data_IF_853727619596
#
_entry.id   IF_853727619596
#
_cell.length_a   1.000
_cell.length_b   1.000
_cell.length_c   1.000
_cell.angle_alpha   90.00
_cell.angle_beta   90.00
_cell.angle_gamma   90.00
#
_symmetry.space_group_name_H-M   'P 1'
#
loop_
_entity.id
_entity.type
_entity.pdbx_description
1 polymer ?
#
# COMPACT_ATOMS: atom_id res chain seq x y z
N UNK A 1 12.23 -36.32 7.64
CA UNK A 1 12.14 -34.58 7.78
C UNK A 1 11.91 -34.68 9.27
N UNK A 2 12.97 -34.00 10.12
CA UNK A 2 12.51 -33.80 11.37
C UNK A 2 11.81 -33.02 11.28
N UNK A 3 11.20 -32.57 12.80
CA UNK A 3 10.12 -31.22 12.63
C UNK A 3 11.03 -30.26 13.36
N UNK A 4 11.15 -28.90 12.69
CA UNK A 4 11.82 -27.54 12.82
C UNK A 4 11.53 -27.61 14.17
N UNK A 5 12.63 -27.66 15.25
CA UNK A 5 12.42 -27.31 16.91
C UNK A 5 11.77 -26.17 17.48
N UNK A 6 10.79 -25.95 17.00
CA UNK A 6 9.93 -24.71 17.95
C UNK A 6 10.71 -24.17 19.54
N UNK A 7 11.71 -23.85 19.27
CA UNK A 7 12.57 -22.90 20.18
C UNK A 7 11.17 -21.52 20.51
N UNK A 8 10.70 -22.01 21.80
CA UNK A 8 10.28 -20.52 22.25
C UNK A 8 10.77 -19.66 21.68
N UNK A 9 9.77 -18.11 21.56
CA UNK A 9 10.33 -17.09 21.00
C UNK A 9 10.78 -16.66 22.30
N UNK A 10 12.02 -15.37 22.15
CA UNK A 10 12.68 -14.67 23.06
C UNK A 10 12.04 -13.26 22.09
N UNK A 11 12.12 -12.00 23.94
CA UNK A 11 11.64 -11.19 24.09
C UNK A 11 12.54 -9.89 23.76
N UNK A 12 13.41 -10.31 24.98
CA UNK A 12 14.23 -9.49 26.05
C UNK A 12 15.11 -7.96 25.42
N UNK A 13 15.68 -9.00 24.20
CA UNK A 13 16.23 -7.81 23.08
C UNK A 13 15.35 -6.41 22.75
N UNK A 14 14.42 -7.25 21.99
CA UNK A 14 13.69 -6.03 21.58
C UNK A 14 12.91 -5.24 22.48
N UNK A 15 12.39 -5.74 23.69
CA UNK A 15 11.86 -5.33 24.85
C UNK A 15 12.87 -4.26 25.09
N UNK A 16 14.24 -4.13 25.65
CA UNK A 16 15.31 -3.61 26.03
C UNK A 16 15.38 -2.30 24.81
N UNK A 17 15.00 -2.84 23.70
CA UNK A 17 15.08 -1.99 22.18
C UNK A 17 14.39 -0.68 21.99
N UNK A 18 13.35 -1.41 22.44
CA UNK A 18 11.88 -0.89 22.56
C UNK A 18 11.83 0.30 23.11
N UNK A 19 12.48 0.18 25.01
CA UNK A 19 12.43 0.86 25.94
C UNK A 19 13.48 2.09 25.39
N UNK A 20 14.76 1.85 25.34
CA UNK A 20 15.61 2.38 24.75
C UNK A 20 14.87 3.60 23.42
N UNK A 21 14.01 2.98 22.36
CA UNK A 21 13.48 3.85 21.41
C UNK A 21 12.66 4.79 21.55
N UNK A 22 11.81 4.28 23.22
CA UNK A 22 10.46 5.33 23.67
C UNK A 22 11.64 6.41 24.34
N UNK A 23 12.56 6.07 24.73
CA UNK A 23 13.12 7.43 24.99
C UNK A 23 13.58 8.90 24.27
N UNK A 24 13.57 8.45 23.03
CA UNK A 24 14.31 9.35 21.95
C UNK A 24 13.21 8.97 20.90
N UNK A 25 11.96 8.59 20.28
CA UNK A 25 11.36 8.63 19.07
C UNK A 25 9.95 8.55 19.78
N UNK A 26 9.18 9.22 19.24
CA UNK A 26 7.57 9.25 20.03
C UNK A 26 7.35 8.06 19.42
N UNK A 27 6.48 7.14 20.68
CA UNK A 27 6.13 5.93 20.80
C UNK A 27 7.49 5.10 20.08
N UNK A 28 8.23 5.17 20.46
CA UNK A 28 9.78 4.28 19.93
C UNK A 28 9.30 3.76 18.60
N UNK A 29 8.98 4.37 17.31
CA UNK A 29 8.78 3.45 16.19
C UNK A 29 8.42 5.19 15.46
N UNK A 30 9.07 5.06 14.04
CA UNK A 30 9.21 6.07 12.98
C UNK A 30 7.94 6.12 12.05
N UNK A 31 6.71 4.80 12.55
CA UNK A 31 5.26 4.80 11.66
C UNK A 31 4.54 4.35 12.74
N UNK A 32 3.02 4.92 13.23
CA UNK A 32 2.39 4.23 14.44
C UNK A 32 2.36 2.98 14.68
N UNK A 33 2.09 2.29 13.29
CA UNK A 33 1.18 0.49 13.07
C UNK A 33 2.98 -0.01 13.57
N UNK A 34 3.78 0.16 13.52
CA UNK A 34 4.96 -0.69 14.18
C UNK A 34 4.60 -0.45 15.53
N UNK A 35 4.46 -0.05 16.39
CA UNK A 35 3.89 -0.19 17.93
C UNK A 35 3.50 -1.30 18.41
N UNK A 36 2.82 -1.59 17.69
CA UNK A 36 1.71 -2.97 18.37
C UNK A 36 0.57 -2.57 18.70
N UNK A 37 0.10 -1.24 18.88
CA UNK A 37 -0.67 -0.73 19.60
C UNK A 37 -1.80 -1.41 19.49
N UNK A 38 -1.96 -1.62 18.12
CA UNK A 38 -3.82 -2.53 17.61
C UNK A 38 -3.68 -3.77 18.57
N UNK A 39 -2.66 -4.43 18.68
CA UNK A 39 -2.74 -6.01 18.73
C UNK A 39 -1.87 -6.11 20.34
N UNK A 40 -1.59 -5.33 20.60
CA UNK A 40 -0.52 -5.28 21.99
C UNK A 40 0.40 -6.02 21.92
N UNK A 41 1.64 -5.84 23.04
CA UNK A 41 2.88 -6.33 23.05
C UNK A 41 3.85 -5.84 22.93
N UNK A 42 5.31 -6.38 22.66
CA UNK A 42 6.29 -5.57 22.17
C UNK A 42 6.71 -5.97 20.88
N UNK A 43 6.65 -4.87 19.96
CA UNK A 43 7.10 -5.01 18.33
C UNK A 43 8.55 -5.78 18.45
N UNK A 44 8.23 -6.68 17.60
CA UNK A 44 10.22 -7.37 17.05
C UNK A 44 10.82 -6.42 16.46
N UNK A 45 12.31 -6.25 17.14
CA UNK A 45 13.26 -5.55 16.38
C UNK A 45 14.08 -5.77 15.38
N UNK A 46 13.81 -5.53 13.97
CA UNK A 46 14.40 -6.43 13.07
C UNK A 46 15.69 -5.95 13.03
N UNK A 47 16.64 -7.16 13.29
CA UNK A 47 18.22 -7.00 12.96
C UNK A 47 18.51 -7.31 11.74
N UNK A 48 17.38 -7.73 10.67
CA UNK A 48 18.00 -8.61 9.26
C UNK A 48 16.79 -8.80 8.79
N UNK A 49 16.71 -9.20 7.35
CA UNK A 49 15.62 -9.71 6.74
C UNK A 49 16.38 -10.05 5.42
N UNK A 50 15.83 -11.39 4.77
CA UNK A 50 16.18 -11.84 3.40
C UNK A 50 15.58 -13.13 2.93
N UNK A 51 15.22 -13.19 1.59
CA UNK A 51 13.85 -13.30 1.24
C UNK A 51 12.74 -13.50 1.56
N UNK A 52 12.03 -14.35 2.07
CA UNK A 52 10.56 -14.46 2.55
C UNK A 52 11.41 -14.03 4.50
N UNK A 53 11.74 -13.83 4.57
CA UNK A 53 12.54 -13.94 6.08
C UNK A 53 12.52 -12.79 6.96
N UNK A 54 12.18 -12.42 7.89
CA UNK A 54 12.10 -11.52 8.66
C UNK A 54 13.10 -11.94 10.15
N UNK A 55 14.30 -11.37 10.51
CA UNK A 55 15.49 -12.16 11.85
C UNK A 55 15.26 -10.74 12.69
N UNK A 56 14.92 -11.04 13.84
CA UNK A 56 14.73 -9.81 15.13
C UNK A 56 15.96 -9.99 16.21
N UNK A 57 16.12 -8.92 16.51
CA UNK A 57 17.33 -8.81 18.01
C UNK A 57 17.85 -9.76 18.68
N UNK A 58 16.39 -10.66 18.75
CA UNK A 58 16.13 -11.78 19.86
C UNK A 58 16.99 -12.91 19.38
N UNK A 59 17.43 -12.89 17.90
CA UNK A 59 17.16 -14.11 16.74
C UNK A 59 16.12 -15.19 16.42
N UNK A 60 15.27 -14.85 16.82
CA UNK A 60 13.84 -15.37 16.31
C UNK A 60 13.77 -15.10 14.32
N UNK A 61 13.46 -16.05 13.93
CA UNK A 61 13.30 -15.78 12.29
C UNK A 61 11.77 -15.92 12.29
N UNK A 62 10.91 -15.31 11.04
CA UNK A 62 9.54 -14.88 11.15
C UNK A 62 9.56 -15.56 9.01
N UNK A 63 8.34 -16.30 8.83
CA UNK A 63 7.89 -15.93 7.65
C UNK A 63 7.43 -14.40 7.30
N UNK A 64 8.01 -13.23 6.65
CA UNK A 64 7.30 -12.09 6.64
C UNK A 64 6.38 -11.85 5.52
N UNK A 65 4.86 -11.87 6.20
CA UNK A 65 3.89 -11.59 5.33
C UNK A 65 3.22 -10.20 5.20
N UNK A 66 4.54 -9.16 5.75
CA UNK A 66 3.98 -7.54 5.53
C UNK A 66 5.02 -7.27 5.01
N UNK A 67 6.24 -7.72 4.13
CA UNK A 67 6.64 -7.45 3.03
C UNK A 67 7.61 -6.14 2.94
N UNK A 68 8.09 -5.14 3.92
CA UNK A 68 7.96 -4.17 4.14
C UNK A 68 6.51 -2.95 3.90
N UNK A 69 5.93 -3.33 4.14
CA UNK A 69 4.33 -2.79 3.52
C UNK A 69 4.47 -2.84 2.17
N UNK A 70 4.55 -4.00 1.00
CA UNK A 70 4.63 -4.09 -0.06
C UNK A 70 5.81 -3.63 -1.14
N UNK A 71 6.97 -2.65 -0.78
CA UNK A 71 7.81 -2.90 -1.25
C UNK A 71 8.60 -3.86 -1.93
N UNK A 72 8.65 -5.18 -1.27
CA UNK A 72 9.55 -6.20 -1.36
C UNK A 72 9.05 -7.32 -1.65
N UNK A 73 8.50 -7.04 -3.54
CA UNK A 73 8.16 -8.20 -4.01
C UNK A 73 8.55 -9.12 -4.81
N UNK A 74 10.24 -8.99 -4.71
CA UNK A 74 11.18 -9.99 -4.99
C UNK A 74 11.66 -10.62 -3.78
N UNK A 75 10.79 -10.41 -2.64
CA UNK A 75 11.94 -10.53 -1.26
C UNK A 75 12.54 -9.69 -0.73
N UNK A 76 13.24 -9.89 0.77
CA UNK A 76 14.02 -9.33 1.39
C UNK A 76 15.59 -9.22 0.50
N UNK A 77 16.43 -7.91 0.27
CA UNK A 77 17.75 -8.02 0.48
C UNK A 77 17.80 -9.01 -1.50
N UNK A 78 17.15 -8.95 -2.12
CA UNK A 78 17.36 -9.72 -3.50
C UNK A 78 18.71 -9.52 -3.75
N UNK A 79 19.65 -10.43 -4.34
CA UNK A 79 20.92 -10.11 -4.43
C UNK A 79 21.38 -8.88 -5.68
N UNK A 80 20.31 -8.93 -6.70
CA UNK A 80 21.02 -7.95 -7.91
C UNK A 80 20.41 -6.71 -7.50
N UNK A 81 19.13 -6.70 -7.02
CA UNK A 81 18.93 -5.41 -6.61
C UNK A 81 19.77 -4.32 -5.36
N UNK A 82 20.35 -5.26 -4.31
CA UNK A 82 21.23 -5.32 -3.25
C UNK A 82 22.63 -4.66 -4.56
N UNK A 83 23.11 -5.58 -5.31
CA UNK A 83 24.04 -5.04 -6.01
C UNK A 83 24.27 -3.80 -7.05
N UNK A 84 23.17 -3.53 -7.37
CA UNK A 84 22.77 -2.27 -8.35
C UNK A 84 22.79 -1.12 -7.05
N UNK A 85 22.22 -1.31 -6.18
CA UNK A 85 22.49 -0.09 -4.83
C UNK A 85 24.17 -0.01 -4.78
N UNK A 86 24.55 -0.85 -4.17
CA UNK A 86 26.00 -0.76 -4.49
C UNK A 86 26.53 -0.07 -5.40
N UNK A 87 26.43 -0.80 -6.38
CA UNK A 87 27.39 -0.05 -7.41
C UNK A 87 26.68 1.38 -7.92
N UNK A 88 25.65 1.09 -7.71
CA UNK A 88 25.43 3.14 -7.76
C UNK A 88 26.07 3.85 -6.74
N UNK A 89 25.96 3.69 -4.85
CA UNK A 89 26.27 3.95 -4.13
C UNK A 89 28.32 3.98 -4.37
N UNK A 90 28.87 3.57 -5.24
CA UNK A 90 30.12 3.70 -5.61
C UNK A 90 30.47 5.36 -6.52
N UNK A 91 29.13 5.09 -7.04
CA UNK A 91 29.41 6.19 -8.67
C UNK A 91 29.05 7.74 -7.56
N UNK A 92 28.24 8.04 -6.09
CA UNK A 92 27.25 8.74 -5.09
C UNK A 92 26.68 9.02 -5.04
N UNK A 93 26.05 9.34 -3.61
CA UNK A 93 24.71 9.18 -3.09
C UNK A 93 23.57 9.97 -3.27
N UNK A 94 24.30 11.34 -3.84
CA UNK A 94 23.14 12.61 -4.25
C UNK A 94 24.29 13.39 -5.12
N UNK A 95 23.47 13.83 -6.43
CA UNK A 95 24.08 14.64 -7.30
C UNK A 95 23.85 16.17 -7.21
N UNK A 96 22.32 15.94 -6.85
CA UNK A 96 21.61 17.39 -6.87
C UNK A 96 21.51 18.33 -8.82
N UNK A 97 22.01 17.43 -9.85
CA UNK A 97 21.76 17.48 -10.69
C UNK A 97 21.04 15.98 -11.63
N UNK A 98 20.55 16.69 -12.51
CA UNK A 98 20.03 15.56 -13.05
C UNK A 98 20.83 14.07 -13.77
N UNK A 99 20.41 13.04 -13.69
CA UNK A 99 20.99 12.24 -14.34
C UNK A 99 20.53 11.16 -14.79
N UNK A 100 21.14 10.14 -15.86
CA UNK A 100 20.51 9.30 -17.24
C UNK A 100 19.33 8.31 -16.57
N UNK A 101 20.00 7.72 -15.39
CA UNK A 101 19.11 6.87 -14.87
C UNK A 101 17.82 7.04 -14.27
N UNK A 102 17.70 8.56 -14.35
CA UNK A 102 16.01 8.76 -14.09
C UNK A 102 15.23 8.72 -15.24
N UNK A 103 15.53 8.87 -16.43
CA UNK A 103 14.92 9.12 -17.38
C UNK A 103 14.39 7.50 -18.10
N UNK A 104 15.67 6.76 -17.70
CA UNK A 104 15.50 5.07 -17.77
C UNK A 104 14.34 4.48 -17.23
N UNK A 105 14.53 5.19 -15.89
CA UNK A 105 13.39 4.48 -14.57
C UNK A 105 11.83 5.41 -15.27
N UNK A 106 11.69 6.23 -15.78
CA UNK A 106 10.64 7.54 -16.62
C UNK A 106 9.94 6.43 -17.62
N UNK A 107 10.57 6.01 -18.14
CA UNK A 107 10.44 5.34 -19.33
C UNK A 107 9.87 3.94 -19.21
N UNK A 108 10.87 2.91 -18.37
CA UNK A 108 10.39 1.76 -17.37
C UNK A 108 8.83 2.38 -17.13
N UNK A 109 8.79 2.70 -16.58
CA UNK A 109 7.06 2.96 -15.85
C UNK A 109 6.44 3.48 -17.36
N UNK A 110 6.31 4.41 -17.82
CA UNK A 110 5.94 5.17 -19.33
C UNK A 110 5.39 3.82 -20.03
N UNK A 111 6.67 2.61 -20.08
CA UNK A 111 6.16 1.53 -21.12
C UNK A 111 5.54 0.29 -20.42
N UNK A 112 5.70 0.42 -18.95
CA UNK A 112 4.68 -0.69 -18.26
C UNK A 112 3.44 -0.40 -18.14
N UNK A 113 2.70 1.09 -17.82
CA UNK A 113 1.86 1.48 -18.14
C UNK A 113 0.77 1.82 -19.02
N UNK A 114 1.57 1.64 -20.22
CA UNK A 114 1.15 1.66 -21.68
C UNK A 114 1.01 0.61 -22.59
N UNK A 115 1.33 -0.81 -21.88
CA UNK A 115 1.52 -2.04 -22.08
C UNK A 115 0.49 -2.59 -22.21
N UNK A 116 -0.53 -1.95 -20.69
CA UNK A 116 -2.07 -2.23 -20.25
C UNK A 116 -3.01 -1.56 -21.29
N UNK A 117 -2.98 0.04 -21.52
CA UNK A 117 -3.94 0.71 -22.18
C UNK A 117 -2.94 1.43 -23.22
N UNK A 118 -2.19 1.28 -24.67
CA UNK A 118 -1.48 2.21 -25.42
C UNK A 118 -1.48 3.78 -25.30
N UNK A 119 -0.75 4.17 -24.96
CA UNK A 119 -1.07 6.00 -24.92
C UNK A 119 -1.70 6.42 -23.58
N UNK A 120 -1.62 5.89 -22.62
CA UNK A 120 -2.43 5.76 -20.95
C UNK A 120 -1.72 7.13 -20.19
N UNK A 121 -0.76 7.01 -20.40
CA UNK A 121 0.72 8.09 -19.86
C UNK A 121 1.28 8.72 -20.78
N UNK A 122 2.53 9.87 -20.38
CA UNK A 122 3.32 10.41 -21.41
C UNK A 122 4.21 10.81 -20.70
N UNK A 123 4.09 10.99 -19.25
CA UNK A 123 5.19 11.71 -18.20
C UNK A 123 5.10 11.35 -17.36
N UNK A 124 6.24 11.30 -16.43
CA UNK A 124 6.58 10.79 -14.77
C UNK A 124 7.38 11.99 -14.33
N UNK A 125 7.30 11.95 -12.90
CA UNK A 125 8.00 13.36 -12.29
C UNK A 125 7.81 12.23 -10.81
N UNK A 126 9.53 12.29 -10.79
CA UNK A 126 9.58 11.10 -9.44
C UNK A 126 9.87 11.98 -8.11
N UNK A 127 9.27 11.57 -6.96
CA UNK A 127 9.58 12.17 -5.51
C UNK A 127 9.91 11.20 -5.00
N UNK A 128 9.80 11.38 -3.17
CA UNK A 128 10.57 10.74 -2.47
C UNK A 128 9.89 9.42 -1.73
N UNK A 129 8.61 10.51 -1.57
CA UNK A 129 7.42 9.37 -0.58
C UNK A 129 6.09 9.08 -1.19
N UNK A 130 5.17 7.94 -1.50
CA UNK A 130 4.04 8.82 -1.44
C UNK A 130 3.15 9.74 -1.26
N UNK A 131 3.34 10.14 0.27
CA UNK A 131 3.03 11.31 0.48
C UNK A 131 3.09 12.46 -0.22
N UNK A 132 4.75 12.63 -0.82
CA UNK A 132 4.95 13.74 -1.66
C UNK A 132 4.01 13.60 -3.48
N UNK A 133 3.87 12.23 -3.64
CA UNK A 133 3.19 11.83 -4.77
C UNK A 133 1.71 12.27 -4.93
N UNK A 134 0.73 12.14 -3.71
CA UNK A 134 -0.13 12.50 -3.73
C UNK A 134 -0.60 14.19 -3.04
N UNK A 135 0.54 14.82 -2.36
CA UNK A 135 0.11 15.91 -2.26
C UNK A 135 0.59 17.08 -3.76
N UNK A 136 1.62 16.76 -4.27
CA UNK A 136 2.04 17.38 -5.63
C UNK A 136 0.89 16.94 -6.53
N UNK A 137 0.16 15.66 -6.84
CA UNK A 137 -1.06 15.45 -7.55
C UNK A 137 -2.43 16.11 -7.39
N UNK A 138 -2.67 15.98 -5.93
CA UNK A 138 -3.81 16.99 -5.69
C UNK A 138 -3.80 18.45 -6.03
N UNK A 139 -2.27 19.38 -5.72
CA UNK A 139 -1.80 20.72 -6.29
C UNK A 139 -1.99 20.57 -7.62
N UNK A 140 -1.43 19.47 -8.20
CA UNK A 140 -1.09 19.68 -9.96
C UNK A 140 -2.71 19.90 -10.33
N UNK A 141 -3.95 19.01 -9.09
CA UNK A 141 -5.48 18.63 -9.99
C UNK A 141 -6.17 20.27 -10.02
N UNK A 142 -5.46 21.07 -8.86
CA UNK A 142 -6.16 22.19 -8.72
C UNK A 142 -5.83 23.05 -9.38
N UNK A 143 -4.02 23.78 -9.73
CA UNK A 143 -3.79 23.96 -11.06
C UNK A 143 -4.33 23.94 -12.47
N UNK A 144 -4.60 22.85 -12.88
CA UNK A 144 -4.93 22.15 -13.61
C UNK A 144 -6.48 22.78 -14.46
N UNK A 145 -7.07 22.44 -12.77
CA UNK A 145 -8.74 23.11 -12.92
C UNK A 145 -9.10 24.02 -12.36
N UNK A 146 -8.08 24.84 -12.07
CA UNK A 146 -8.65 26.05 -11.09
C UNK A 146 -9.55 26.04 -10.32
N UNK A 147 -9.55 25.06 -9.56
CA UNK A 147 -10.50 24.56 -8.50
C UNK A 147 -10.53 24.41 -7.23
N UNK A 148 -10.91 24.32 -5.85
CA UNK A 148 -10.02 23.91 -4.46
C UNK A 148 -10.10 22.91 -4.19
N UNK A 149 -11.77 22.07 -4.26
CA UNK A 149 -12.10 21.07 -3.22
C UNK A 149 -12.00 19.62 -4.14
N UNK A 150 -11.51 18.62 -2.78
CA UNK A 150 -11.17 17.39 -3.38
C UNK A 150 -12.24 16.33 -2.76
N UNK A 151 -12.69 15.25 -3.89
CA UNK A 151 -13.34 14.43 -2.96
C UNK A 151 -12.44 13.28 -2.63
N UNK A 152 -12.40 12.24 -1.53
CA UNK A 152 -11.59 10.82 -1.04
C UNK A 152 -12.81 9.98 -0.31
N UNK A 153 -12.47 9.09 -0.23
CA UNK A 153 -13.37 8.06 0.37
C UNK A 153 -12.71 7.69 1.98
N UNK A 154 -13.76 7.76 2.57
CA UNK A 154 -13.83 7.03 4.28
C UNK A 154 -12.64 5.40 3.83
N UNK A 155 -11.63 5.53 4.98
CA UNK A 155 -10.78 4.35 4.97
C UNK A 155 -9.61 4.50 4.13
N UNK A 156 -9.79 5.25 3.17
CA UNK A 156 -8.48 5.31 2.24
C UNK A 156 -7.43 5.96 2.52
N UNK A 157 -6.31 5.47 2.31
CA UNK A 157 -4.97 6.34 3.15
C UNK A 157 -4.26 7.06 1.92
N UNK A 158 -4.02 8.16 1.36
CA UNK A 158 -3.14 9.10 0.54
C UNK A 158 -1.91 9.64 1.23
N UNK A 159 -1.59 9.26 1.83
CA UNK A 159 -0.19 9.71 2.66
C UNK A 159 -0.44 10.48 4.28
N UNK A 160 0.29 11.59 4.38
CA UNK A 160 0.07 12.59 5.74
C UNK A 160 0.33 13.86 5.50
N UNK A 161 -0.26 14.33 4.19
CA UNK A 161 -0.54 15.75 4.11
C UNK A 161 -1.92 16.54 4.53
N UNK A 162 -2.15 17.47 4.85
CA UNK A 162 -3.29 18.01 5.70
C UNK A 162 -4.81 17.38 5.17
N UNK A 163 -4.81 18.21 3.75
CA UNK A 163 -6.33 18.24 3.02
C UNK A 163 -6.67 15.95 3.12
N UNK A 164 -5.37 14.99 3.13
CA UNK A 164 -6.02 13.88 3.15
C UNK A 164 -5.86 13.20 4.30
N UNK A 165 -6.14 14.06 5.84
CA UNK A 165 -5.70 13.04 6.34
C UNK A 165 -7.44 12.63 7.47
N UNK A 166 -8.66 13.45 6.52
CA UNK A 166 -9.52 13.82 7.01
C UNK A 166 -10.40 11.50 7.09
N UNK A 167 -10.97 11.19 8.27
CA UNK A 167 -11.07 9.85 7.91
C UNK A 167 -9.96 8.86 7.38
N UNK A 168 -8.78 9.17 7.25
CA UNK A 168 -7.92 8.05 6.67
C UNK A 168 -7.80 6.75 7.13
N UNK A 169 -7.42 5.98 6.54
CA UNK A 169 -7.99 4.37 7.25
C UNK A 169 -6.92 3.67 8.09
N UNK A 170 -5.63 2.98 8.17
CA UNK A 170 -5.31 2.26 9.55
C UNK A 170 -4.31 3.06 9.78
N UNK A 171 -3.62 4.37 9.52
CA UNK A 171 -2.68 5.05 10.42
C UNK A 171 -3.89 5.37 11.45
N UNK A 172 -4.80 6.11 11.08
CA UNK A 172 -5.81 7.15 11.52
C UNK A 172 -6.75 6.21 12.30
N UNK A 173 -7.11 5.16 12.00
CA UNK A 173 -8.20 4.23 12.45
C UNK A 173 -7.57 3.71 13.60
N UNK A 174 -6.27 3.40 13.54
CA UNK A 174 -5.45 2.52 14.66
C UNK A 174 -5.41 3.34 15.47
N UNK A 175 -5.55 4.90 15.33
CA UNK A 175 -5.47 5.81 16.71
C UNK A 175 -7.07 6.42 17.00
N UNK A 176 -7.77 5.68 16.32
CA UNK A 176 -9.74 6.18 16.59
C UNK A 176 -9.45 7.46 16.69
N UNK A 177 -8.94 8.20 15.72
CA UNK A 177 -8.88 9.63 15.09
C UNK A 177 -10.20 9.82 14.08
N UNK A 178 -10.97 10.77 14.11
CA UNK A 178 -11.77 10.96 13.21
C UNK A 178 -11.03 11.99 12.20
N UNK A 179 -9.70 12.65 12.68
CA UNK A 179 -8.77 13.43 11.89
C UNK A 179 -7.40 13.75 12.65
N UNK A 180 -6.57 14.15 11.76
CA UNK A 180 -5.48 14.39 12.87
C UNK A 180 -5.37 15.87 13.76
N UNK A 181 -5.17 15.74 14.87
CA UNK A 181 -4.81 17.39 15.64
C UNK A 181 -3.76 18.33 15.13
N UNK A 182 -4.12 19.13 14.69
CA UNK A 182 -3.12 19.87 13.87
C UNK A 182 -3.59 20.66 12.44
N UNK A 183 -4.73 19.78 11.74
CA UNK A 183 -5.35 20.11 10.62
C UNK A 183 -6.37 21.14 11.15
N UNK A 184 -6.22 22.14 9.83
CA UNK A 184 -6.75 23.23 10.37
C UNK A 184 -8.28 23.31 9.66
N UNK A 185 -9.26 23.62 10.51
CA UNK A 185 -10.71 23.56 9.98
C UNK A 185 -10.79 24.26 7.88
N UNK A 186 -9.79 25.07 8.19
CA UNK A 186 -9.72 25.74 6.60
C UNK A 186 -9.56 24.24 5.48
N UNK A 187 -8.57 23.87 5.67
CA UNK A 187 -7.62 22.73 5.48
C UNK A 187 -8.55 21.56 4.93
N UNK A 188 -9.54 21.55 6.17
CA UNK A 188 -10.27 19.79 6.24
C UNK A 188 -11.43 20.50 5.36
N UNK A 189 -12.20 21.65 5.41
CA UNK A 189 -13.39 22.23 4.60
C UNK A 189 -13.35 21.78 3.12
N UNK A 190 -11.73 21.93 2.78
CA UNK A 190 -11.66 21.84 1.01
C UNK A 190 -11.48 20.24 1.01
N UNK A 191 -11.72 19.34 1.81
CA UNK A 191 -11.79 17.90 1.16
C UNK A 191 -13.22 17.35 2.04
N UNK A 192 -14.08 16.57 0.55
CA UNK A 192 -14.68 16.03 0.89
C UNK A 192 -15.25 14.51 1.02
N UNK A 193 -15.13 14.29 1.88
CA UNK A 193 -15.15 12.41 2.58
C UNK A 193 -16.36 11.75 1.88
N UNK A 194 -16.56 11.02 1.14
CA UNK A 194 -17.53 9.87 0.63
C UNK A 194 -17.60 8.37 1.03
N UNK A 195 -18.26 7.59 1.43
CA UNK A 195 -18.20 6.39 1.38
C UNK A 195 -17.80 5.41 0.23
N UNK A 196 -16.84 5.01 0.31
CA UNK A 196 -16.51 3.70 -0.89
C UNK A 196 -17.54 3.21 -1.37
N UNK A 197 -17.49 2.86 -2.57
CA UNK A 197 -18.78 1.86 -3.52
C UNK A 197 -20.10 2.48 -3.51
N UNK A 198 -20.19 3.79 -3.34
CA UNK A 198 -20.97 4.99 -3.63
C UNK A 198 -21.31 5.83 -4.36
N UNK A 199 -21.71 5.69 -5.67
CA UNK A 199 -21.64 6.44 -7.14
C UNK A 199 -22.54 7.52 -6.77
N UNK A 200 -23.67 6.89 -6.20
CA UNK A 200 -24.67 8.29 -5.91
C UNK A 200 -24.05 9.35 -4.87
N UNK A 201 -23.66 9.04 -3.60
CA UNK A 201 -22.95 9.95 -3.15
C UNK A 201 -21.88 10.59 -3.53
N UNK A 202 -21.51 9.99 -5.00
CA UNK A 202 -20.39 11.11 -5.87
C UNK A 202 -20.67 12.22 -6.60
N UNK A 203 -22.48 11.84 -7.45
CA UNK A 203 -22.96 12.32 -7.68
C UNK A 203 -23.69 13.71 -7.12
N UNK A 204 -24.21 12.98 -5.78
CA UNK A 204 -24.75 14.52 -5.01
C UNK A 204 -23.76 15.32 -4.71
N UNK A 205 -22.29 15.06 -4.18
CA UNK A 205 -21.08 15.44 -4.42
C UNK A 205 -21.35 17.11 -4.92
N UNK A 206 -21.06 16.30 -6.29
CA UNK A 206 -21.23 17.08 -7.61
C UNK A 206 -21.64 18.19 -7.93
N UNK A 207 -23.06 17.71 -7.99
CA UNK A 207 -24.21 18.54 -7.65
C UNK A 207 -24.38 19.59 -6.52
N UNK A 208 -24.13 19.14 -5.48
CA UNK A 208 -24.05 20.09 -4.64
C UNK A 208 -22.80 21.01 -4.47
N UNK A 209 -21.95 20.72 -5.05
CA UNK A 209 -20.04 21.40 -5.24
C UNK A 209 -20.57 21.89 -6.56
N UNK A 210 -21.40 22.25 -7.60
CA UNK A 210 -21.07 22.25 -8.88
C UNK A 210 -20.09 23.67 -9.45
N UNK A 211 -18.77 23.20 -9.97
CA UNK A 211 -17.53 24.36 -10.62
C UNK A 211 -16.55 24.42 -9.30
N UNK A 212 -16.87 23.54 -8.16
CA UNK A 212 -15.96 23.85 -7.42
C UNK A 212 -14.96 22.66 -6.81
N UNK A 213 -15.28 21.51 -7.42
CA UNK A 213 -14.50 19.76 -7.60
C UNK A 213 -13.25 20.43 -8.60
N UNK A 214 -12.30 20.25 -7.82
CA UNK A 214 -10.80 19.91 -8.68
C UNK A 214 -10.31 18.34 -9.26
N UNK A 215 -10.94 17.32 -8.34
CA UNK A 215 -10.43 16.18 -8.54
C UNK A 215 -11.20 15.27 -7.30
N UNK A 216 -11.66 13.87 -8.03
CA UNK A 216 -11.51 12.66 -6.94
C UNK A 216 -10.32 12.05 -7.26
N UNK A 217 -9.70 11.68 -5.87
CA UNK A 217 -8.60 11.18 -5.35
C UNK A 217 -8.88 9.41 -4.35
N UNK A 218 -8.83 8.35 -5.29
CA UNK A 218 -9.22 7.56 -4.68
C UNK A 218 -7.76 6.21 -5.07
N UNK A 219 -8.17 5.48 -3.75
CA UNK A 219 -6.96 4.56 -4.17
C UNK A 219 -7.85 3.37 -5.07
N UNK A 220 -6.75 2.53 -6.18
CA UNK A 220 -7.16 1.42 -7.13
C UNK A 220 -7.57 0.41 -6.62
N UNK A 221 -7.51 -0.12 -5.68
CA UNK A 221 -8.01 -1.22 -4.64
C UNK A 221 -8.03 -0.64 -3.40
N UNK A 222 -8.73 -0.47 -2.30
CA UNK A 222 -8.58 0.25 -1.22
C UNK A 222 -7.75 -1.16 -0.03
N UNK A 223 -6.64 -1.03 0.31
CA UNK A 223 -5.79 -1.76 1.39
C UNK A 223 -5.36 -1.03 2.91
N UNK A 224 -5.92 0.07 3.24
CA UNK A 224 -5.57 0.80 4.44
C UNK A 224 -7.18 0.79 5.39
N UNK A 225 -7.74 -0.10 4.87
CA UNK A 225 -9.16 -0.09 5.77
C UNK A 225 -9.42 -2.40 5.45
N UNK A 226 -8.32 -2.62 5.41
CA UNK A 226 -8.25 -4.15 5.16
C UNK A 226 -8.33 -4.03 3.07
N UNK A 227 -8.41 -5.13 2.66
CA UNK A 227 -8.22 -4.81 1.23
C UNK A 227 -10.21 -4.80 0.47
N UNK A 228 -10.40 -3.98 0.42
CA UNK A 228 -11.89 -3.85 0.02
C UNK A 228 -12.10 -3.15 -1.37
N UNK A 229 -12.89 -4.39 -2.10
CA UNK A 229 -12.45 -4.61 -4.26
C UNK A 229 -13.23 -3.41 -4.36
N UNK A 230 -13.39 -2.36 -5.11
CA UNK A 230 -14.40 -1.68 -5.61
C UNK A 230 -15.87 -2.66 -6.56
N UNK A 231 -16.60 -2.46 -6.33
CA UNK A 231 -17.73 -2.75 -7.13
C UNK A 231 -17.54 -2.83 -8.59
N UNK A 232 -17.98 -3.61 -9.21
CA UNK A 232 -18.48 -3.54 -10.74
C UNK A 232 -18.47 -2.10 -11.22
N UNK A 233 -17.77 -1.77 -11.99
CA UNK A 233 -17.86 0.10 -12.77
C UNK A 233 -18.12 1.12 -11.69
N UNK A 234 -17.95 0.45 -10.63
CA UNK A 234 -17.10 2.03 -9.85
C UNK A 234 -16.36 2.73 -10.21
N UNK A 235 -14.79 2.68 -10.24
CA UNK A 235 -13.81 3.24 -10.83
C UNK A 235 -14.05 3.74 -12.18
N UNK A 236 -14.44 3.43 -12.99
CA UNK A 236 -14.75 3.97 -14.25
C UNK A 236 -16.06 4.61 -14.04
N UNK A 237 -16.86 4.43 -13.05
CA UNK A 237 -17.92 5.42 -12.68
C UNK A 237 -17.51 6.64 -12.26
N UNK A 238 -16.74 6.71 -11.61
CA UNK A 238 -15.81 7.92 -11.13
C UNK A 238 -15.18 8.70 -12.16
N UNK A 239 -14.79 7.74 -12.47
CA UNK A 239 -14.08 8.54 -14.09
C UNK A 239 -14.87 8.88 -14.82
N UNK A 240 -16.50 8.67 -15.21
CA UNK A 240 -17.20 9.09 -15.95
C UNK A 240 -18.11 10.22 -15.44
N UNK A 241 -18.06 10.62 -13.89
CA UNK A 241 -18.42 11.70 -13.11
C UNK A 241 -17.57 12.83 -13.25
N UNK A 242 -16.46 12.48 -12.60
CA UNK A 242 -15.86 13.69 -12.90
C UNK A 242 -15.46 14.31 -13.99
N UNK A 243 -14.86 13.61 -14.91
CA UNK A 243 -15.00 14.10 -16.25
C UNK A 243 -16.43 14.74 -17.02
N UNK A 244 -17.34 14.24 -16.57
CA UNK A 244 -18.74 14.91 -16.95
C UNK A 244 -18.85 16.43 -16.62
N UNK A 245 -18.09 16.52 -15.26
CA UNK A 245 -18.38 17.85 -14.19
C UNK A 245 -16.75 18.44 -14.56
N UNK A 246 -16.03 18.20 -14.95
CA UNK A 246 -14.44 18.87 -15.71
C UNK A 246 -13.74 18.98 -14.55
N UNK A 247 -13.83 17.96 -14.06
CA UNK A 247 -12.67 17.36 -12.46
C UNK A 247 -12.01 16.06 -13.53
N UNK A 248 -10.88 15.97 -12.33
CA UNK A 248 -9.86 14.84 -13.24
C UNK A 248 -9.97 13.87 -11.86
N UNK A 249 -9.41 12.45 -12.22
CA UNK A 249 -9.19 11.13 -11.67
C UNK A 249 -8.22 11.50 -10.97
N UNK A 250 -7.24 11.42 -9.95
CA UNK A 250 -6.36 10.72 -9.41
C UNK A 250 -6.69 9.32 -8.96
N UNK A 251 -5.68 8.74 -9.48
CA UNK A 251 -5.47 6.88 -9.44
C UNK A 251 -4.31 6.42 -7.84
N UNK A 252 -5.00 6.43 -6.98
CA UNK A 252 -3.74 5.97 -5.72
C UNK A 252 -3.44 4.88 -6.01
N UNK A 253 -2.41 4.69 -7.14
CA UNK A 253 -1.14 2.85 -6.83
C UNK A 253 -0.26 3.00 -6.30
N UNK A 254 -0.20 4.16 -5.19
CA UNK A 254 1.26 3.72 -4.09
C UNK A 254 1.49 2.42 -3.48
N UNK A 255 0.21 1.70 -3.42
CA UNK A 255 0.38 0.22 -2.53
C UNK A 255 -0.24 -0.95 -3.80
N UNK A 256 -0.80 -0.52 -4.32
CA UNK A 256 -1.05 -1.64 -5.89
C UNK A 256 -0.03 -1.69 -6.83
N UNK A 257 0.21 -0.44 -7.30
CA UNK A 257 1.14 -0.14 -8.86
C UNK A 257 2.45 -0.94 -8.69
N UNK A 258 2.32 -1.58 -9.73
CA UNK A 258 3.36 -2.92 -10.02
C UNK A 258 3.85 -3.68 -9.01
N UNK A 259 2.53 -3.61 -8.42
CA UNK A 259 2.43 -5.08 -7.21
C UNK A 259 1.47 -6.10 -7.66
N UNK A 260 0.36 -5.48 -8.07
CA UNK A 260 -1.14 -6.52 -8.41
C UNK A 260 -0.68 -6.77 -9.51
N UNK A 261 -0.20 -6.54 -10.99
CA UNK A 261 0.32 -6.37 -12.14
C UNK A 261 1.39 -5.25 -12.27
N UNK A 262 1.82 -5.40 -13.89
CA UNK A 262 2.89 -5.23 -14.24
C UNK A 262 2.94 -3.51 -14.28
N UNK A 263 1.53 -3.01 -14.66
CA UNK A 263 0.63 -2.28 -14.34
C UNK A 263 -0.41 -1.61 -13.34
N UNK A 264 0.08 -2.19 -12.19
CA UNK A 264 -1.22 -2.13 -11.15
C UNK A 264 -1.93 -2.83 -11.59
N UNK A 265 -3.39 -2.24 -10.39
CA UNK A 265 -4.73 -2.73 -10.23
C UNK A 265 -5.21 -2.20 -11.46
N UNK A 266 -4.98 -0.90 -11.98
CA UNK A 266 -5.50 -0.72 -12.91
C UNK A 266 -5.37 -1.20 -14.23
N UNK A 267 -3.83 -1.94 -14.45
CA UNK A 267 -3.69 -2.15 -15.88
C UNK A 267 -3.88 -3.84 -15.58
N UNK A 268 -4.79 -4.25 -14.38
CA UNK A 268 -5.46 -5.38 -14.15
C UNK A 268 -6.90 -5.53 -14.46
N UNK A 269 -7.44 -4.43 -13.87
CA UNK A 269 -8.91 -4.46 -14.19
C UNK A 269 -9.43 -3.32 -14.85
N UNK A 270 -8.66 -2.34 -15.64
CA UNK A 270 -9.39 -1.26 -16.56
C UNK A 270 -9.71 -1.93 -18.09
N UNK A 271 -8.35 -2.70 -18.65
CA UNK A 271 -8.82 -3.03 -19.92
C UNK A 271 -10.18 -4.30 -19.99
N UNK A 272 -10.66 -4.58 -18.92
CA UNK A 272 -11.88 -5.64 -19.34
C UNK A 272 -12.94 -4.33 -18.86
N UNK A 273 -13.13 -3.16 -18.34
CA UNK A 273 -14.18 -2.77 -17.28
C UNK A 273 -13.60 -1.09 -18.65
N UNK A 274 -13.71 -1.47 -19.67
CA UNK A 274 -14.07 -0.21 -21.18
C UNK A 274 -12.90 0.23 -21.14
N UNK A 275 -11.66 0.53 -20.89
CA UNK A 275 -10.11 0.53 -21.19
C UNK A 275 -10.14 2.12 -20.39
N UNK A 276 -10.88 2.50 -19.82
CA UNK A 276 -11.09 3.72 -19.21
C UNK A 276 -8.99 4.52 -18.62
N UNK A 277 -8.82 6.01 -18.50
CA UNK A 277 -7.54 5.57 -18.29
C UNK A 277 -7.88 7.16 -17.28
N UNK A 278 -7.16 7.25 -15.91
CA UNK A 278 -7.31 8.22 -15.07
C UNK A 278 -6.80 9.34 -15.62
N UNK A 279 -6.34 10.78 -15.02
CA UNK A 279 -5.76 11.66 -15.24
C UNK A 279 -4.65 11.73 -14.66
N UNK A 280 -4.50 11.44 -13.47
CA UNK A 280 -2.61 11.33 -12.62
C UNK A 280 -2.83 10.01 -12.34
N UNK A 281 -2.33 9.06 -12.33
CA UNK A 281 -1.30 8.01 -11.16
C UNK A 281 -0.68 9.02 -9.93
N UNK A 282 -0.64 8.07 -9.30
CA UNK A 282 0.48 7.89 -7.99
C UNK A 282 1.51 6.28 -7.81
N UNK A 283 2.69 6.53 -7.57
CA UNK A 283 3.19 5.15 -7.67
C UNK A 283 4.19 5.59 -6.51
N UNK A 284 4.38 4.51 -5.78
CA UNK A 284 5.28 4.13 -4.24
C UNK A 284 5.59 2.61 -4.10
N UNK A 285 6.52 2.95 -3.11
CA UNK A 285 6.52 0.90 -2.56
C UNK A 285 7.44 0.09 -3.34
N UNK A 286 6.81 -0.38 -4.18
CA UNK A 286 7.58 -1.31 -5.15
C UNK A 286 8.22 -0.73 -6.18
N UNK A 287 7.90 0.39 -6.45
CA UNK A 287 8.76 1.52 -7.35
C UNK A 287 10.39 1.92 -7.46
N UNK A 288 10.40 1.63 -6.01
CA UNK A 288 11.99 1.83 -5.15
C UNK A 288 12.50 0.36 -4.80
N UNK A 289 11.33 -0.70 -5.27
CA UNK A 289 12.47 -1.95 -4.15
C UNK A 289 12.71 -1.85 -3.16
N UNK A 290 12.09 -1.04 -2.83
CA UNK A 290 12.85 -1.26 -0.74
C UNK A 290 12.98 -0.04 -0.40
N UNK A 291 13.79 1.18 -1.70
CA UNK A 291 14.48 2.59 -1.12
C UNK A 291 13.15 3.56 -1.58
N UNK A 292 13.74 4.53 -0.67
CA UNK A 292 12.58 5.72 -0.95
C UNK A 292 12.60 6.51 -2.15
N UNK A 293 11.48 5.87 -2.98
CA UNK A 293 11.08 6.79 -4.03
C UNK A 293 9.40 6.46 -4.31
N UNK A 294 8.73 7.72 -4.94
CA UNK A 294 7.51 7.57 -5.60
C UNK A 294 7.61 8.47 -6.82
N UNK A 295 6.38 8.64 -7.27
CA UNK A 295 6.09 9.25 -8.41
C UNK A 295 4.43 9.58 -8.88
N UNK A 296 4.21 10.63 -9.21
CA UNK A 296 3.33 10.71 -10.10
C UNK A 296 3.44 10.62 -11.33
N UNK A 297 2.65 10.62 -12.56
CA UNK A 297 2.18 10.34 -14.37
C UNK A 297 1.13 10.47 -14.62
N UNK A 298 0.87 11.11 -15.83
CA UNK A 298 0.27 11.01 -16.58
C UNK A 298 0.22 11.76 -17.56
N UNK A 299 -1.19 12.42 -18.34
CA UNK A 299 -1.13 12.78 -19.73
C UNK A 299 -0.01 14.29 -20.02
N UNK A 300 0.59 14.40 -21.16
CA UNK A 300 1.61 15.52 -21.35
C UNK A 300 0.68 16.73 -20.75
N UNK A 301 -0.17 17.04 -21.07
CA UNK A 301 -1.30 18.17 -21.10
C UNK A 301 -2.01 18.46 -19.62
N UNK A 302 -1.38 17.47 -18.52
CA UNK A 302 -1.55 17.19 -17.56
C UNK A 302 -0.23 17.68 -16.85
N UNK A 303 0.28 16.98 -16.69
CA UNK A 303 2.04 17.20 -16.32
C UNK A 303 2.50 18.34 -16.62
N UNK A 304 2.44 18.76 -17.62
CA UNK A 304 3.45 19.97 -17.93
C UNK A 304 3.00 20.90 -17.11
N UNK A 305 1.58 21.04 -16.26
CA UNK A 305 1.49 22.22 -15.46
C UNK A 305 2.73 22.21 -14.31
N UNK A 306 3.14 20.92 -14.17
CA UNK A 306 3.92 21.32 -13.58
C UNK A 306 5.26 22.02 -13.37
N UNK A 307 6.00 22.69 -12.71
CA UNK A 307 7.50 23.92 -12.81
C UNK A 307 8.68 22.71 -13.30
N UNK A 308 9.20 22.91 -13.92
CA UNK A 308 9.24 24.20 -14.97
C UNK A 308 8.67 24.36 -15.85
N UNK A 309 8.19 23.75 -16.66
CA UNK A 309 7.32 24.44 -17.78
C UNK A 309 5.52 24.87 -17.28
N UNK A 310 5.18 24.40 -16.40
CA UNK A 310 3.81 24.78 -15.83
C UNK A 310 4.11 25.74 -14.54
N UNK A 311 2.96 26.28 -14.09
CA UNK A 311 3.18 26.93 -12.82
C UNK A 311 3.15 26.28 -11.51
N UNK A 312 2.84 25.04 -11.73
CA UNK A 312 2.51 23.64 -10.08
C UNK A 312 4.27 24.02 -9.53
N UNK A 313 4.77 24.67 -8.56
CA UNK A 313 5.45 24.47 -7.96
C UNK A 313 5.55 23.03 -7.28
N UNK A 314 6.68 22.02 -7.75
CA UNK A 314 7.34 21.12 -6.94
C UNK A 314 8.75 20.53 -6.87
N UNK A 315 9.40 20.31 -5.97
CA UNK A 315 10.53 20.08 -5.57
C UNK A 315 11.25 19.20 -4.74
N UNK A 316 12.25 18.42 -4.59
CA UNK A 316 12.77 17.78 -3.56
C UNK A 316 14.38 17.48 -4.24
N UNK A 317 15.00 17.89 -3.26
CA UNK A 317 17.16 17.19 -3.40
C UNK A 317 16.75 16.25 -3.36
N UNK A 318 15.92 15.25 -2.98
CA UNK A 318 16.47 13.53 -2.96
C UNK A 318 15.46 12.79 -4.12
N UNK A 319 14.56 13.75 -4.89
CA UNK A 319 14.04 13.24 -5.89
C UNK A 319 14.85 12.78 -6.90
N UNK A 320 14.83 11.60 -7.37
CA UNK A 320 15.13 10.37 -8.10
C UNK A 320 16.59 10.38 -8.00
N UNK A 321 17.06 10.58 -6.24
CA UNK A 321 18.34 9.64 -5.93
C UNK A 321 19.14 8.82 -6.96
N UNK A 322 20.12 8.28 -7.10
CA UNK A 322 21.02 7.47 -8.13
C UNK A 322 20.83 6.00 -7.25
N UNK A 323 20.23 5.66 -6.10
CA UNK A 323 20.34 4.49 -5.07
C UNK A 323 18.78 3.71 -5.48
N UNK A 324 17.95 4.85 -5.10
CA UNK A 324 16.48 4.56 -5.30
C UNK A 324 15.94 4.48 -6.48
N UNK A 325 16.57 5.08 -7.73
CA UNK A 325 16.67 4.93 -9.20
C UNK A 325 17.01 3.41 -9.56
N UNK A 326 18.30 2.89 -9.35
CA UNK A 326 18.90 2.21 -9.46
C UNK A 326 17.98 0.19 -8.81
N UNK A 327 17.95 0.40 -7.31
CA UNK A 327 16.97 -0.60 -7.23
C UNK A 327 15.39 -0.02 -7.92
N UNK A 328 14.59 0.56 -7.82
CA UNK A 328 13.38 0.40 -9.23
C UNK A 328 13.66 -0.01 -9.86
N UNK A 329 14.91 0.74 -10.94
CA UNK A 329 14.58 -0.09 -12.18
C UNK A 329 15.14 -1.94 -12.18
N UNK A 330 15.58 -1.99 -11.19
CA UNK A 330 16.36 -3.29 -11.63
C UNK A 330 14.93 -4.26 -10.57
N UNK A 331 14.35 -3.23 -9.82
CA UNK A 331 13.38 -4.19 -9.28
C UNK A 331 12.16 -4.59 -10.16
N UNK A 332 11.84 -3.08 -10.77
CA UNK A 332 10.70 -3.34 -11.97
C UNK A 332 10.77 -4.64 -13.13
N UNK A 333 12.57 -4.40 -13.79
CA UNK A 333 12.83 -5.26 -14.45
C UNK A 333 12.76 -6.52 -13.93
N UNK A 334 13.32 -7.11 -13.29
CA UNK A 334 12.93 -8.70 -12.73
C UNK A 334 11.54 -8.88 -12.05
N UNK A 335 10.68 -7.81 -12.02
CA UNK A 335 9.55 -8.27 -12.00
C UNK A 335 8.27 -8.42 -12.75
N UNK A 336 8.52 -9.62 -13.95
CA UNK A 336 8.09 -10.16 -14.81
C UNK A 336 7.32 -10.75 -14.86
N UNK A 337 6.18 -11.22 -15.98
CA UNK A 337 5.35 -12.29 -15.47
C UNK A 337 5.36 -13.52 -14.63
N UNK A 338 6.41 -13.92 -14.94
CA UNK A 338 6.47 -15.50 -14.03
C UNK A 338 6.49 -14.85 -12.17
N UNK A 339 7.18 -13.46 -12.19
CA UNK A 339 6.99 -13.17 -10.74
C UNK A 339 5.14 -12.99 -10.15
N UNK A 340 4.52 -12.58 -11.28
CA UNK A 340 3.30 -12.08 -10.89
C UNK A 340 2.72 -13.46 -11.29
N UNK A 341 2.79 -14.43 -11.85
CA UNK A 341 2.32 -15.73 -11.42
C UNK A 341 2.43 -16.39 -10.49
N UNK A 342 3.15 -16.24 -9.79
CA UNK A 342 4.27 -16.69 -8.34
C UNK A 342 3.22 -16.23 -7.49
N UNK A 343 3.20 -15.09 -7.32
CA UNK A 343 2.39 -13.89 -6.84
C UNK A 343 1.09 -14.38 -6.58
N UNK A 344 -0.09 -14.81 -7.61
CA UNK A 344 -0.98 -14.94 -7.88
C UNK A 344 -1.16 -16.66 -7.31
N UNK A 345 -0.73 -17.31 -7.11
CA UNK A 345 -0.25 -18.86 -7.43
C UNK A 345 -0.18 -18.55 -5.85
N UNK A 346 0.81 -18.33 -4.93
CA UNK A 346 0.98 -18.03 -3.48
C UNK A 346 -0.37 -17.99 -2.38
N UNK A 347 -0.81 -16.31 -3.23
CA UNK A 347 -1.72 -15.82 -2.55
C UNK A 347 -3.16 -16.89 -2.62
N UNK A 348 -3.62 -17.36 -4.03
CA UNK A 348 -4.90 -18.01 -3.64
C UNK A 348 -4.68 -19.64 -2.53
N UNK A 349 -3.19 -19.88 -2.73
CA UNK A 349 -3.12 -21.04 -1.85
C UNK A 349 -3.19 -20.93 -0.27
N UNK A 350 -2.73 -19.72 0.08
CA UNK A 350 -2.76 -19.16 1.31
C UNK A 350 -4.09 -18.80 1.70
N UNK A 351 -4.80 -18.17 1.11
CA UNK A 351 -6.43 -17.91 1.37
C UNK A 351 -7.22 -19.27 1.28
N UNK A 352 -7.12 -20.32 0.52
CA UNK A 352 -7.72 -21.24 0.17
C UNK A 352 -7.40 -21.89 1.53
N UNK A 353 -6.08 -21.94 2.13
CA UNK A 353 -5.63 -22.59 3.83
C UNK A 353 -5.96 -21.32 4.89
N UNK A 354 -6.30 -20.56 4.77
CA UNK A 354 -6.78 -19.68 5.53
C UNK A 354 -8.63 -19.79 6.09
N UNK A 355 -9.42 -20.05 4.70
CA UNK A 355 -10.51 -20.29 4.55
C UNK A 355 -11.14 -21.69 5.40
N UNK A 356 -10.18 -23.12 5.07
CA UNK A 356 -10.17 -24.05 5.50
C UNK A 356 -10.22 -24.51 7.43
N UNK A 357 -8.89 -23.74 7.49
CA UNK A 357 -8.50 -23.44 8.90
C UNK A 357 -9.63 -22.73 9.53
N UNK A 358 -10.24 -21.53 9.17
CA UNK A 358 -11.33 -20.75 9.84
C UNK A 358 -12.62 -21.56 9.78
N UNK A 359 -13.19 -22.20 8.83
CA UNK A 359 -14.19 -22.91 8.63
C UNK A 359 -14.13 -23.96 9.70
N UNK A 360 -12.77 -24.85 9.78
CA UNK A 360 -12.69 -26.22 10.83
C UNK A 360 -12.41 -25.53 12.18
N UNK A 361 -12.13 -24.33 12.39
CA UNK A 361 -12.67 -23.75 13.86
C UNK A 361 -13.73 -23.26 14.30
N UNK A 362 -14.78 -22.86 13.32
CA UNK A 362 -16.07 -22.30 13.34
C UNK A 362 -15.90 -20.76 13.47
N UNK A 363 -14.92 -20.20 13.07
CA UNK A 363 -14.72 -18.61 12.91
C UNK A 363 -15.51 -18.28 11.80
N UNK A 364 -16.32 -17.12 11.77
CA UNK A 364 -17.29 -16.45 10.79
C UNK A 364 -16.00 -15.40 10.59
N UNK A 365 -15.97 -15.36 9.13
CA UNK A 365 -14.97 -14.45 8.70
C UNK A 365 -15.09 -14.39 6.92
N UNK A 366 -14.46 -13.42 6.04
CA UNK A 366 -14.35 -13.22 4.95
C UNK A 366 -13.10 -12.72 4.68
N UNK A 367 -12.49 -13.25 3.41
CA UNK A 367 -11.54 -12.75 3.01
C UNK A 367 -11.75 -12.14 1.58
N UNK A 368 -10.94 -11.14 1.32
CA UNK A 368 -11.27 -9.51 0.78
C UNK A 368 -9.77 -9.92 -0.15
N UNK A 369 -9.74 -9.66 -1.46
CA UNK A 369 -8.56 -9.91 -2.11
C UNK A 369 -8.81 -8.60 -3.48
N UNK A 370 -7.89 -7.97 -3.96
CA UNK A 370 -7.68 -7.76 -4.93
C UNK A 370 -6.32 -8.49 -5.93
N UNK A 371 -6.42 -9.07 -6.77
CA UNK A 371 -5.64 -9.82 -7.44
C UNK A 371 -4.70 -10.47 -6.30
N UNK A 372 -3.42 -10.10 -6.45
CA UNK A 372 -2.56 -10.97 -5.24
C UNK A 372 -2.22 -10.47 -3.43
N UNK A 373 -3.17 -9.04 -3.20
CA UNK A 373 -3.11 -8.98 -2.72
C UNK A 373 -4.60 -9.47 -1.54
N UNK A 374 -4.44 -9.52 -0.22
CA UNK A 374 -5.82 -9.66 0.37
C UNK A 374 -5.64 -9.62 2.13
N UNK A 375 -6.96 -9.59 2.59
CA UNK A 375 -6.88 -9.31 3.86
C UNK A 375 -7.66 -10.09 4.43
N UNK A 376 -7.73 -10.53 5.85
CA UNK A 376 -9.23 -11.32 6.72
C UNK A 376 -9.82 -10.18 7.40
N UNK A 377 -11.16 -10.35 7.58
CA UNK A 377 -12.00 -9.40 8.49
C UNK A 377 -13.05 -11.02 9.26
N UNK A 378 -13.00 -10.99 10.39
CA UNK A 378 -13.51 -11.51 10.90
C UNK A 378 -14.54 -11.19 11.56
N UNK A 379 -16.00 -12.15 11.90
CA UNK A 379 -17.08 -12.06 12.33
C UNK A 379 -17.63 -11.08 11.43
N UNK A 380 -17.34 -11.10 10.43
CA UNK A 380 -18.57 -11.21 8.94
C UNK A 380 -19.12 -12.11 8.04
N UNK A 381 -20.32 -11.75 7.72
CA UNK A 381 -21.04 -12.60 6.63
C UNK A 381 -19.76 -12.78 5.64
N UNK A 382 -20.02 -14.02 4.69
CA UNK A 382 -19.64 -14.08 3.30
C UNK A 382 -19.59 -13.49 2.53
N UNK A 383 -20.98 -12.20 2.31
CA UNK A 383 -20.91 -11.38 1.55
C UNK A 383 -19.32 -10.21 1.67
N UNK A 384 -18.94 -10.52 2.36
CA UNK A 384 -17.95 -9.46 2.72
C UNK A 384 -18.27 -8.14 3.53
N UNK A 385 -16.82 -7.16 3.02
CA UNK A 385 -16.62 -5.76 3.58
C UNK A 385 -16.65 -5.61 2.18
N UNK A 386 -17.42 -4.29 2.24
CA UNK A 386 -17.71 -3.11 1.62
C UNK A 386 -17.40 -1.58 1.36
N UNK A 387 -16.94 -0.85 2.50
CA UNK A 387 -16.64 0.06 2.70
C UNK A 387 -16.04 0.12 4.24
N UNK A 388 -15.46 0.78 4.55
CA UNK A 388 -14.97 1.47 5.90
C UNK A 388 -16.16 1.73 7.17
N UNK A 389 -17.47 1.18 6.62
CA UNK A 389 -18.29 0.58 7.97
C UNK A 389 -17.93 -0.23 8.16
N UNK A 390 -17.90 -1.18 7.32
CA UNK A 390 -18.04 -2.59 7.76
C UNK A 390 -17.41 -3.39 7.93
N UNK A 391 -15.71 -2.12 8.38
CA UNK A 391 -14.66 -3.23 8.46
C UNK A 391 -14.20 -2.50 9.63
N UNK A 392 -14.74 -1.38 10.35
CA UNK A 392 -15.06 -0.71 12.02
C UNK A 392 -15.98 -1.93 12.24
N UNK A 393 -16.95 -1.99 12.00
CA UNK A 393 -17.98 -3.80 12.53
C UNK A 393 -17.20 -4.91 12.98
N UNK A 394 -16.30 -4.97 12.37
CA UNK A 394 -16.07 -6.29 12.59
C UNK A 394 -14.94 -6.96 13.62
N UNK A 395 -14.99 -7.77 14.06
CA UNK A 395 -14.30 -8.45 15.48
C UNK A 395 -12.66 -8.48 15.54
N UNK A 396 -12.10 -7.19 15.66
CA UNK A 396 -10.96 -7.16 15.65
C UNK A 396 -9.58 -7.95 16.89
N UNK A 397 -10.86 -7.88 17.90
CA UNK A 397 -10.32 -9.00 19.41
C UNK A 397 -9.67 -10.38 18.16
N UNK A 398 -10.62 -10.69 17.64
CA UNK A 398 -10.36 -12.28 17.04
C UNK A 398 -8.70 -12.16 15.92
N UNK A 399 -8.73 -10.92 15.68
CA UNK A 399 -7.34 -10.42 14.94
C UNK A 399 -6.18 -10.84 15.98
N UNK A 400 -6.16 -9.99 16.38
CA UNK A 400 -5.21 -9.69 17.98
C UNK A 400 -5.05 -11.24 18.43
N UNK A 401 -5.82 -12.21 18.83
CA UNK A 401 -5.65 -13.38 19.15
C UNK A 401 -4.71 -14.45 17.93
N UNK A 402 -5.03 -14.25 16.78
CA UNK A 402 -4.88 -14.59 15.97
C UNK A 402 -3.51 -14.16 15.24
N UNK A 403 -3.31 -13.15 15.40
CA UNK A 403 -1.93 -12.51 14.85
C UNK A 403 -1.03 -12.77 16.13
N UNK A 404 -1.22 -12.74 17.53
CA UNK A 404 0.20 -13.51 18.54
C UNK A 404 0.37 -14.87 18.34
N UNK A 405 -0.98 -15.92 17.87
CA UNK A 405 -0.55 -16.83 17.59
C UNK A 405 0.34 -17.31 16.63
N UNK A 406 0.11 -17.06 15.51
CA UNK A 406 1.00 -16.70 14.30
C UNK A 406 2.49 -16.32 14.67
N UNK A 407 2.40 -15.28 15.43
CA UNK A 407 3.82 -14.79 15.74
C UNK A 407 4.33 -15.52 16.44
N UNK A 408 4.13 -16.47 17.41
CA UNK A 408 4.84 -17.66 18.27
C UNK A 408 5.05 -19.02 17.44
N UNK A 409 4.78 -18.55 16.37
CA UNK A 409 4.97 -19.98 15.71
C UNK A 409 5.50 -19.66 14.33
N UNK A 410 6.34 -18.28 14.53
CA UNK A 410 7.09 -18.03 13.78
C UNK A 410 6.59 -16.75 12.00
N UNK A 411 5.30 -16.88 12.45
CA UNK A 411 4.64 -15.82 10.95
C UNK A 411 4.45 -14.38 11.69
N UNK A 412 5.04 -13.72 10.82
CA UNK A 412 5.19 -11.93 10.94
C UNK A 412 3.82 -11.70 9.87
N UNK A 413 2.55 -11.70 11.19
CA UNK A 413 1.61 -10.62 10.02
C UNK A 413 1.75 -9.22 10.25
N UNK A 414 0.80 -8.26 9.15
CA UNK A 414 0.45 -6.68 10.10
C UNK A 414 -0.21 -6.94 11.37
N UNK A 415 0.43 -6.16 12.04
CA UNK A 415 0.17 -5.76 13.19
C UNK A 415 -1.26 -4.92 13.39
N UNK A 416 -2.14 -5.10 12.12
CA UNK A 416 -3.46 -4.50 12.22
C UNK A 416 -4.63 -5.27 11.78
N UNK A 417 -5.68 -5.44 11.96
CA UNK A 417 -6.72 -5.89 10.98
C UNK A 417 -7.38 -5.14 9.69
N UNK A 418 -7.26 -3.87 9.82
CA UNK A 418 -6.95 -2.95 8.26
C UNK A 418 -5.81 -3.11 7.65
N UNK A 419 -5.03 -3.65 7.78
CA UNK A 419 -3.55 -3.76 6.33
C UNK A 419 -4.35 -5.17 5.44
N UNK A 420 -3.85 -4.70 4.52
CA UNK A 420 -3.30 -5.68 3.62
C UNK A 420 -2.17 -6.60 3.42
N UNK A 421 -2.39 -8.44 3.24
CA UNK A 421 -1.29 -9.17 3.44
C UNK A 421 -0.69 -9.05 2.08
N UNK A 422 0.96 -9.58 2.04
CA UNK A 422 1.66 -9.62 1.08
C UNK A 422 2.83 -10.87 0.83
N UNK A 423 2.34 -11.38 -0.14
CA UNK A 423 3.42 -12.62 -0.67
C UNK A 423 4.37 -11.70 -1.45
N UNK A 424 5.85 -12.90 -1.57
CA UNK A 424 6.43 -12.20 -2.42
C UNK A 424 7.02 -13.51 -3.46
N UNK A 425 7.81 -13.07 -4.51
CA UNK A 425 8.65 -13.79 -5.51
C UNK A 425 9.37 -15.18 -4.20
N UNK A 426 10.08 -14.34 -3.11
CA UNK A 426 10.73 -15.44 -2.44
C UNK A 426 9.96 -16.16 -1.71
N UNK A 427 8.75 -16.39 -1.68
CA UNK A 427 7.71 -17.28 -0.58
C UNK A 427 8.13 -18.92 -1.38
N UNK A 428 8.88 -19.62 -1.28
CA UNK A 428 8.81 -20.85 -1.84
C UNK A 428 8.05 -21.82 -1.03
N UNK A 429 8.17 -22.90 -0.77
CA UNK A 429 7.14 -24.35 -0.53
C UNK A 429 7.32 -24.62 0.90
N UNK A 430 8.84 -24.23 1.36
CA UNK A 430 9.17 -23.88 2.80
C UNK A 430 8.79 -23.48 3.31
N UNK A 431 8.56 -21.60 3.06
CA UNK A 431 7.86 -20.99 3.40
C UNK A 431 6.61 -20.99 3.74
N UNK A 432 5.90 -21.31 2.96
CA UNK A 432 4.00 -21.40 2.41
C UNK A 432 3.55 -22.70 3.53
N UNK A 433 4.67 -23.98 3.29
CA UNK A 433 4.03 -24.86 4.47
C UNK A 433 4.43 -24.53 5.94
N UNK A 434 5.16 -23.88 6.25
CA UNK A 434 5.69 -23.06 7.78
C UNK A 434 4.38 -22.30 8.25
N UNK A 435 3.96 -21.26 7.09
CA UNK A 435 2.72 -20.45 7.15
C UNK A 435 1.58 -21.56 7.61
N UNK A 436 0.80 -21.76 6.58
CA UNK A 436 0.04 -23.57 6.41
C UNK A 436 -0.39 -23.88 8.11
N UNK A 437 1.32 -24.63 8.31
CA UNK A 437 1.18 -25.34 9.45
C UNK A 437 0.73 -24.67 10.99
N UNK A 438 1.04 -23.19 10.67
CA UNK A 438 0.33 -22.01 12.00
C UNK A 438 -1.14 -22.27 11.89
N UNK A 439 -1.90 -22.27 10.81
CA UNK A 439 -3.08 -21.64 10.82
C UNK A 439 -4.24 -22.44 11.98
N UNK A 440 -4.03 -23.74 11.74
CA UNK A 440 -5.19 -24.33 13.02
C UNK A 440 -5.14 -23.56 14.21
N UNK A 441 -3.70 -24.16 14.90
CA UNK A 441 -3.80 -23.05 16.20
C UNK A 441 -4.31 -21.51 16.15
N UNK A 442 -3.65 -20.97 15.19
CA UNK A 442 -4.14 -19.82 15.48
C UNK A 442 -5.81 -19.44 14.81
N UNK A 443 -6.32 -20.20 14.31
CA UNK A 443 -7.84 -20.11 13.80
C UNK A 443 -8.48 -20.32 15.12
N UNK A 444 -7.88 -21.82 15.81
CA UNK A 444 -8.60 -22.00 17.39
C UNK A 444 -8.44 -20.79 18.19
N UNK A 445 -7.26 -20.03 18.22
CA UNK A 445 -7.08 -19.06 19.27
C UNK A 445 -8.22 -17.62 18.83
N UNK A 446 -8.21 -17.29 17.44
CA UNK A 446 -9.64 -16.72 17.21
C UNK A 446 -10.64 -16.81 17.80
N UNK A 447 -11.17 -18.24 17.48
CA UNK A 447 -12.21 -19.30 17.53
C UNK A 447 -12.36 -18.66 19.46
N UNK A 448 -11.54 -18.58 20.58
CA UNK A 448 -11.92 -18.58 21.44
C UNK A 448 -11.55 -16.95 21.98
N UNK A 449 -11.59 -15.92 21.29
CA UNK A 449 -11.29 -14.55 21.84
C UNK A 449 -12.49 -13.77 21.07
#
# INVERSE_FOLDING_TARGET
MTPSSTHPLHHEASEKLFERSRAVIPGGVNSPVRAFNSVGGTPAFAAKAKGAYLYDADGNEYVDLVCSWGPSILGHAHPQVVEAVQQAADCGLSFGAASAPEAELAELVVNRINAAIPGAIDQVRMVSTGTEATMTAIRLARGVTGRDKIIKFAGCYHGHVDALLSEAGSGVATLALPGSAGVTAATAAETIVLPYNDLDAVREAFANHEGQIAAIITEAAPCNMGVVTPEPGFNRGLHEIAHANGALVIFDEVLTGFRVSSAGYWGYAAPEDGGWVPDIFTFGKVIGGGMPIAALAGKREVMEYLAPVGPVYQAGTLSGNPLSVAAGITTLTLADAAVYAHLDSRSAQLQQALTEAFNAAGVDHSIQSAGNLFSVAFGTSQEGVHNYADIKASATSRYNAFFHSMLESGVYLPPSAFEAWFVSAAHDDEAMDRIISALPAAAAAAASA
#
